data_IF_940675194302
#
_entry.id   IF_940675194302
#
_cell.length_a   1.000
_cell.length_b   1.000
_cell.length_c   1.000
_cell.angle_alpha   90.00
_cell.angle_beta   90.00
_cell.angle_gamma   90.00
#
_symmetry.space_group_name_H-M   'P 1'
#
loop_
_entity.id
_entity.type
_entity.pdbx_description
1 polymer ?
#
# COMPACT_ATOMS: atom_id res chain seq x y z
N UNK A 1 6.50 14.51 -14.65
CA UNK A 1 5.56 14.53 -13.81
C UNK A 1 5.71 15.62 -12.89
N UNK A 2 4.95 16.63 -12.65
CA UNK A 2 5.73 18.24 -12.20
C UNK A 2 5.84 18.03 -10.69
N UNK A 3 4.94 17.30 -9.96
CA UNK A 3 4.74 16.74 -8.95
C UNK A 3 5.60 15.87 -8.05
N UNK A 4 6.39 14.96 -9.16
CA UNK A 4 6.85 13.94 -7.87
C UNK A 4 8.33 14.19 -8.89
N UNK A 5 8.96 15.07 -8.88
CA UNK A 5 10.49 15.07 -9.08
C UNK A 5 11.15 14.13 -8.26
N UNK A 6 11.96 13.16 -8.96
CA UNK A 6 12.62 12.44 -8.11
C UNK A 6 11.89 10.91 -8.07
N UNK A 7 10.80 10.17 -8.59
CA UNK A 7 10.22 9.02 -8.42
C UNK A 7 10.83 8.36 -9.31
N UNK A 8 11.38 7.39 -9.32
CA UNK A 8 11.53 5.99 -10.17
C UNK A 8 10.27 5.64 -11.26
N UNK A 9 10.32 4.91 -12.56
CA UNK A 9 9.57 4.68 -12.96
C UNK A 9 9.40 3.16 -13.23
N UNK A 10 10.11 3.05 -12.34
CA UNK A 10 10.08 0.97 -12.38
C UNK A 10 10.53 0.45 -11.51
N UNK A 11 9.90 -0.04 -10.40
CA UNK A 11 10.42 -1.08 -9.10
C UNK A 11 10.10 -2.44 -9.62
N UNK A 12 10.72 -3.22 -9.60
CA UNK A 12 10.48 -4.79 -10.19
C UNK A 12 11.58 -5.53 -8.41
N UNK A 13 11.10 -6.21 -8.46
CA UNK A 13 11.90 -7.27 -7.27
C UNK A 13 11.82 -8.40 -7.88
N UNK A 14 12.93 -9.32 -7.69
CA UNK A 14 13.20 -11.25 -7.89
C UNK A 14 12.82 -11.53 -6.84
N UNK A 15 12.02 -12.16 -6.53
CA UNK A 15 11.25 -13.20 -5.07
C UNK A 15 12.09 -14.60 -5.47
N UNK A 16 12.72 -15.32 -6.67
CA UNK A 16 13.36 -16.72 -6.43
C UNK A 16 13.74 -16.96 -5.24
N UNK A 17 14.90 -16.08 -4.58
CA UNK A 17 15.87 -16.37 -3.37
C UNK A 17 14.98 -16.97 -1.99
N UNK A 18 13.69 -16.31 -1.56
CA UNK A 18 12.96 -16.13 -0.68
C UNK A 18 11.80 -17.60 -1.22
N UNK A 19 11.51 -18.05 -2.92
CA UNK A 19 10.98 -19.20 -3.06
C UNK A 19 11.99 -20.14 -2.43
N UNK A 20 13.04 -20.20 -2.81
CA UNK A 20 14.02 -21.09 -3.01
C UNK A 20 14.28 -21.38 -1.42
N UNK A 21 14.79 -20.77 -0.60
CA UNK A 21 15.41 -21.24 0.84
C UNK A 21 14.43 -21.20 1.43
N UNK A 22 12.92 -20.46 1.87
CA UNK A 22 12.17 -20.72 3.18
C UNK A 22 10.84 -20.65 2.17
N UNK A 23 10.42 -21.30 1.34
CA UNK A 23 9.58 -21.86 0.88
C UNK A 23 8.38 -20.77 0.87
N UNK A 24 8.81 -19.23 0.29
CA UNK A 24 7.88 -18.07 0.40
C UNK A 24 6.91 -18.26 -0.88
N UNK A 25 5.81 -18.21 -0.49
CA UNK A 25 4.75 -18.16 -1.69
C UNK A 25 4.09 -16.80 -1.17
N UNK A 26 2.85 -15.96 -2.40
CA UNK A 26 2.30 -14.91 -1.80
C UNK A 26 0.78 -15.51 -0.87
N UNK A 27 0.40 -15.46 -0.10
CA UNK A 27 -0.26 -15.90 0.97
C UNK A 27 -2.16 -15.22 -0.36
N UNK A 28 -2.00 -14.23 -0.92
CA UNK A 28 -2.70 -13.18 -1.42
C UNK A 28 -2.34 -12.80 -2.76
N UNK A 29 -3.20 -13.37 -3.78
CA UNK A 29 -3.12 -12.32 -5.30
C UNK A 29 -3.39 -10.49 -5.33
N UNK A 30 -3.27 -9.84 -5.85
CA UNK A 30 -2.80 -8.48 -6.22
C UNK A 30 -4.92 -8.30 -6.00
N UNK A 31 -5.65 -8.70 -6.78
CA UNK A 31 -6.94 -8.42 -7.07
C UNK A 31 -7.21 -8.78 -5.53
N UNK A 32 -7.21 -9.61 -5.10
CA UNK A 32 -8.10 -9.92 -4.05
C UNK A 32 -7.29 -9.19 -2.69
N UNK A 33 -6.01 -8.78 -2.75
CA UNK A 33 -5.24 -7.98 -1.19
C UNK A 33 -5.97 -6.77 -1.39
N UNK A 34 -6.07 -6.39 -2.85
CA UNK A 34 -6.74 -4.81 -2.75
C UNK A 34 -7.91 -4.54 -2.13
N UNK A 35 -8.92 -5.62 -2.93
CA UNK A 35 -10.60 -5.83 -2.46
C UNK A 35 -10.49 -5.73 -1.11
N UNK A 36 -9.78 -6.53 0.02
CA UNK A 36 -9.56 -6.76 1.25
C UNK A 36 -9.45 -5.09 1.84
N UNK A 37 -8.39 -4.42 1.33
CA UNK A 37 -7.80 -3.28 1.90
C UNK A 37 -8.61 -2.55 1.47
N UNK A 38 -9.47 -2.05 -0.17
CA UNK A 38 -10.79 -1.36 0.40
C UNK A 38 -11.95 -1.65 1.43
N UNK A 39 -12.09 -2.96 1.55
CA UNK A 39 -13.17 -3.13 2.21
C UNK A 39 -13.06 -2.64 3.60
N UNK A 40 -11.84 -2.71 4.00
CA UNK A 40 -11.09 -2.63 5.46
C UNK A 40 -11.13 -1.41 5.54
N UNK A 41 -10.87 -0.18 4.59
CA UNK A 41 -10.72 1.26 5.13
C UNK A 41 -11.92 1.97 5.13
N UNK A 42 -13.09 1.48 3.71
CA UNK A 42 -14.51 1.45 4.49
C UNK A 42 -15.20 1.28 5.86
N UNK A 43 -14.72 -0.27 6.15
CA UNK A 43 -15.19 -0.50 7.52
C UNK A 43 -14.33 0.01 8.73
N UNK A 44 -13.49 1.17 8.44
CA UNK A 44 -12.66 1.51 9.56
C UNK A 44 -12.19 2.98 9.27
N UNK A 45 -13.67 3.58 9.18
CA UNK A 45 -13.94 5.37 9.06
C UNK A 45 -13.08 5.62 10.46
N UNK A 46 -13.94 5.60 11.19
CA UNK A 46 -13.53 6.24 12.38
C UNK A 46 -11.91 6.23 12.80
N UNK A 47 -11.35 5.07 11.78
CA UNK A 47 -9.42 5.06 12.22
C UNK A 47 -8.81 6.27 11.66
N UNK A 48 -9.40 6.32 10.12
CA UNK A 48 -8.55 7.65 9.28
C UNK A 48 -9.01 8.86 9.09
N UNK A 49 -10.43 9.13 9.46
CA UNK A 49 -10.71 10.20 9.63
C UNK A 49 -10.38 11.09 10.39
N UNK A 50 -9.73 10.55 11.53
CA UNK A 50 -9.00 11.72 12.25
C UNK A 50 -7.71 12.44 12.04
N UNK A 51 -6.99 11.12 11.20
CA UNK A 51 -5.46 11.30 10.75
C UNK A 51 -5.77 12.45 9.47
N UNK A 52 -6.77 11.97 8.49
CA UNK A 52 -7.01 12.85 7.77
C UNK A 52 -6.83 14.42 8.06
N UNK A 53 -8.02 14.74 9.04
CA UNK A 53 -8.11 16.08 9.79
C UNK A 53 -7.04 16.82 10.52
N UNK A 54 -6.05 15.81 10.88
CA UNK A 54 -5.13 16.86 10.84
C UNK A 54 -4.01 17.01 10.22
N UNK A 55 -3.94 16.18 9.03
CA UNK A 55 -3.20 16.49 7.81
C UNK A 55 -3.70 17.66 7.24
N UNK A 56 -4.87 17.92 7.62
CA UNK A 56 -5.65 19.13 6.75
C UNK A 56 -5.23 20.27 7.49
N UNK A 57 -5.02 20.26 8.88
CA UNK A 57 -4.68 21.24 10.21
C UNK A 57 -3.31 21.57 9.77
N UNK A 58 -2.21 20.74 9.31
CA UNK A 58 -0.81 21.27 9.18
C UNK A 58 -0.46 22.03 8.11
N UNK A 59 -1.57 21.92 6.98
CA UNK A 59 -1.34 22.61 5.73
C UNK A 59 -2.24 23.91 5.47
N UNK A 60 -2.70 24.67 6.83
CA UNK A 60 -3.58 25.76 7.07
C UNK A 60 -2.67 26.57 7.51
#
# INVERSE_FOLDING_TARGET
VEDRKGHDRRYAIDERKARAEIGYTPARDFAGGLADTLGWYLANEAWWQPILERAKLGNA
#
